data_IF_960304866699
#
_entry.id   IF_960304866699
#
_cell.length_a   1.000
_cell.length_b   1.000
_cell.length_c   1.000
_cell.angle_alpha   90.00
_cell.angle_beta   90.00
_cell.angle_gamma   90.00
#
_symmetry.space_group_name_H-M   'P 1'
#
loop_
_entity.id
_entity.type
_entity.pdbx_description
1 polymer ?
#
# COMPACT_ATOMS: atom_id res chain seq x y z
N UNK A 1 -21.23 43.56 18.89
CA UNK A 1 -21.79 43.47 17.60
C UNK A 1 -20.64 42.94 15.90
N UNK A 2 -20.55 42.00 15.48
CA UNK A 2 -21.12 40.40 15.56
C UNK A 2 -19.90 40.28 15.31
N UNK A 3 -20.02 38.54 15.17
CA UNK A 3 -19.25 37.44 15.08
C UNK A 3 -19.16 37.27 13.44
N UNK A 4 -18.22 37.17 13.00
CA UNK A 4 -18.13 36.75 11.32
C UNK A 4 -16.93 36.08 11.32
N UNK A 5 -16.72 35.08 11.85
CA UNK A 5 -16.06 33.82 11.68
C UNK A 5 -17.08 32.14 11.50
N UNK A 6 -17.56 32.60 10.59
CA UNK A 6 -18.72 31.65 9.92
C UNK A 6 -18.31 31.14 8.63
N UNK A 7 -17.15 31.55 7.81
CA UNK A 7 -16.58 31.06 6.53
C UNK A 7 -15.35 29.78 6.74
N UNK A 8 -16.50 29.21 7.88
CA UNK A 8 -15.58 27.61 8.21
C UNK A 8 -15.85 27.01 6.80
N UNK A 9 -14.95 27.15 5.65
CA UNK A 9 -14.90 26.21 4.70
C UNK A 9 -15.49 24.29 5.07
N UNK A 10 -16.81 24.11 5.05
CA UNK A 10 -17.25 22.87 5.07
C UNK A 10 -16.91 22.05 3.92
N UNK A 11 -15.62 21.35 3.90
CA UNK A 11 -15.07 20.50 3.07
C UNK A 11 -16.46 19.19 2.85
N UNK A 12 -17.05 19.44 2.04
CA UNK A 12 -18.27 18.25 1.75
C UNK A 12 -17.65 17.07 1.16
N UNK A 13 -17.22 16.15 2.01
CA UNK A 13 -16.89 15.29 0.72
C UNK A 13 -17.70 14.74 0.21
N UNK A 14 -17.43 15.24 -1.21
CA UNK A 14 -17.74 14.64 -2.54
C UNK A 14 -18.00 13.19 -2.63
N UNK A 15 -18.76 12.61 -2.05
CA UNK A 15 -19.32 11.22 -2.57
C UNK A 15 -19.64 10.79 -4.28
N UNK A 16 -18.96 9.63 -5.02
CA UNK A 16 -20.36 9.34 -6.13
C UNK A 16 -20.22 8.04 -6.18
N UNK A 17 -21.32 7.08 -6.72
CA UNK A 17 -21.16 5.19 -5.98
C UNK A 17 -20.67 4.82 -7.70
N UNK A 18 -19.75 3.87 -7.88
CA UNK A 18 -19.34 3.04 -8.65
C UNK A 18 -19.82 1.47 -8.70
N UNK A 19 -20.50 0.86 -9.52
CA UNK A 19 -20.54 -0.38 -9.43
C UNK A 19 -19.33 -1.54 -9.49
N UNK A 20 -19.49 -2.27 -8.17
CA UNK A 20 -17.99 -3.34 -8.58
C UNK A 20 -18.69 -4.40 -8.36
N UNK A 21 -17.98 -5.59 -8.93
CA UNK A 21 -18.40 -6.93 -9.34
C UNK A 21 -18.14 -7.27 -7.49
N UNK A 22 -19.00 -8.60 -7.54
CA UNK A 22 -19.45 -9.11 -5.84
C UNK A 22 -17.93 -9.10 -5.61
N UNK A 23 -17.33 -10.22 -6.05
CA UNK A 23 -15.97 -11.01 -5.90
C UNK A 23 -14.95 -9.62 -5.17
N UNK A 24 -15.09 -8.54 -5.80
CA UNK A 24 -14.06 -7.32 -5.39
C UNK A 24 -14.71 -6.96 -3.77
N UNK A 25 -15.90 -7.21 -3.58
CA UNK A 25 -16.55 -6.47 -2.40
C UNK A 25 -16.57 -7.32 -1.29
N UNK A 26 -16.70 -8.48 -1.89
CA UNK A 26 -16.88 -9.96 -0.79
C UNK A 26 -15.08 -9.47 -0.21
N UNK A 27 -14.20 -9.89 -1.24
CA UNK A 27 -12.62 -9.21 -0.80
C UNK A 27 -12.17 -7.80 -0.09
N UNK A 28 -13.26 -7.03 -0.23
CA UNK A 28 -12.98 -5.91 0.61
C UNK A 28 -13.47 -5.94 2.13
N UNK A 29 -14.49 -6.35 2.23
CA UNK A 29 -15.33 -7.19 3.37
C UNK A 29 -14.35 -7.81 4.21
N UNK A 30 -13.93 -8.82 3.86
CA UNK A 30 -12.98 -10.05 4.53
C UNK A 30 -11.70 -9.32 4.77
N UNK A 31 -11.02 -8.25 4.09
CA UNK A 31 -10.07 -7.30 4.78
C UNK A 31 -10.33 -6.29 5.59
N UNK A 32 -11.25 -6.30 5.99
CA UNK A 32 -11.82 -4.61 7.00
C UNK A 32 -11.78 -5.38 8.07
N UNK A 33 -12.29 -6.35 8.20
CA UNK A 33 -12.03 -7.00 10.05
C UNK A 33 -10.91 -6.76 10.28
N UNK A 34 -9.40 -6.79 9.30
CA UNK A 34 -7.99 -6.93 9.40
C UNK A 34 -7.44 -5.45 9.07
N UNK A 35 -8.18 -4.66 9.10
CA UNK A 35 -7.61 -3.53 8.69
C UNK A 35 -7.72 -2.26 9.69
N UNK A 36 -7.45 -1.20 9.59
CA UNK A 36 -7.27 0.34 10.63
C UNK A 36 -8.73 1.05 9.95
N UNK A 37 -9.91 0.51 9.08
CA UNK A 37 -10.88 1.70 8.57
C UNK A 37 -12.04 0.89 9.47
N UNK A 38 -12.77 1.37 9.32
CA UNK A 38 -14.31 1.54 10.01
C UNK A 38 -15.23 1.20 8.88
N UNK A 39 -15.34 1.34 7.63
CA UNK A 39 -16.19 1.12 6.82
C UNK A 39 -15.27 0.93 5.74
N UNK A 40 -16.34 -0.13 4.59
CA UNK A 40 -15.92 -0.59 3.81
C UNK A 40 -15.53 0.59 2.23
N UNK A 41 -16.28 1.85 2.35
CA UNK A 41 -16.13 3.15 1.54
C UNK A 41 -14.76 3.32 1.55
N UNK A 42 -14.85 3.26 3.04
CA UNK A 42 -12.90 3.94 3.46
C UNK A 42 -12.01 3.01 3.30
N UNK A 43 -12.12 1.85 3.47
CA UNK A 43 -11.40 1.06 3.04
C UNK A 43 -11.49 1.06 1.47
N UNK A 44 -12.31 1.07 0.67
CA UNK A 44 -12.37 1.07 -0.80
C UNK A 44 -11.77 2.58 -1.50
N UNK A 45 -11.70 3.23 -0.72
CA UNK A 45 -11.48 4.72 -1.21
C UNK A 45 -9.67 4.73 -1.42
N UNK A 46 -9.58 4.18 0.57
CA UNK A 46 -7.99 4.12 0.15
C UNK A 46 -7.16 3.14 -0.57
N UNK A 47 -7.73 1.83 -0.70
CA UNK A 47 -7.45 0.97 -1.73
C UNK A 47 -6.90 1.18 -3.46
N UNK A 48 -8.48 1.79 -3.80
CA UNK A 48 -8.33 2.40 -5.05
C UNK A 48 -7.44 3.52 -5.01
N UNK A 49 -7.58 4.96 -4.20
CA UNK A 49 -6.14 5.59 -3.88
C UNK A 49 -5.06 5.63 -4.33
N UNK A 50 -4.19 3.81 -3.60
CA UNK A 50 -3.04 3.26 -3.59
C UNK A 50 -3.01 3.05 -4.94
N UNK A 51 -3.96 2.24 -5.70
CA UNK A 51 -3.86 1.84 -7.29
C UNK A 51 -4.04 2.91 -7.90
N UNK A 52 -4.68 3.93 -7.92
CA UNK A 52 -4.20 5.19 -8.48
C UNK A 52 -2.59 5.37 -8.54
N UNK A 53 -2.45 5.88 -7.45
CA UNK A 53 -0.96 6.31 -7.18
C UNK A 53 0.06 5.91 -7.79
N UNK A 54 -0.23 3.93 -7.75
CA UNK A 54 0.77 2.98 -8.41
C UNK A 54 0.47 3.45 -9.62
N UNK A 55 0.06 3.56 -10.53
CA UNK A 55 0.09 4.35 -11.78
C UNK A 55 -0.09 5.74 -12.50
N UNK A 56 0.08 6.18 -11.45
CA UNK A 56 0.39 7.81 -11.80
C UNK A 56 2.18 8.15 -11.64
N UNK A 57 2.44 6.97 -11.18
CA UNK A 57 4.12 7.47 -10.44
C UNK A 57 4.53 7.31 -11.64
N UNK A 58 5.39 8.68 -12.10
CA UNK A 58 6.53 8.15 -13.45
C UNK A 58 7.73 7.47 -13.35
N UNK A 59 7.53 6.46 -14.10
CA UNK A 59 8.86 5.14 -13.83
C UNK A 59 9.98 6.43 -14.22
N UNK A 60 10.70 7.12 -13.44
CA UNK A 60 11.51 7.84 -13.26
C UNK A 60 12.80 7.72 -12.34
N UNK A 61 13.21 6.52 -12.08
CA UNK A 61 13.98 6.22 -10.92
C UNK A 61 14.64 5.18 -10.56
N UNK A 62 13.85 4.18 -11.37
CA UNK A 62 15.28 2.44 -11.51
C UNK A 62 14.57 2.03 -10.67
N UNK A 63 14.03 0.38 -11.20
CA UNK A 63 13.27 -0.91 -10.24
C UNK A 63 12.49 -0.89 -9.35
N UNK A 64 11.44 -1.17 -9.04
CA UNK A 64 11.09 -2.05 -9.66
C UNK A 64 9.27 -2.20 -10.54
N UNK A 65 9.20 -2.18 -11.60
CA UNK A 65 8.06 -2.78 -11.54
C UNK A 65 7.76 -4.14 -11.99
N UNK A 66 7.23 -4.66 -10.99
CA UNK A 66 7.44 -6.09 -10.56
C UNK A 66 6.12 -6.35 -10.54
N UNK A 67 5.03 -6.68 -11.19
CA UNK A 67 3.90 -8.50 -11.01
C UNK A 67 4.25 -8.76 -9.50
N UNK A 68 2.74 -8.86 -9.07
CA UNK A 68 2.59 -10.33 -7.96
C UNK A 68 3.10 -11.26 -8.59
N UNK A 69 3.48 -11.57 -7.31
CA UNK A 69 4.84 -12.73 -7.36
C UNK A 69 5.58 -12.45 -7.31
N UNK A 70 6.55 -12.12 -5.69
CA UNK A 70 7.46 -12.58 -5.63
C UNK A 70 7.76 -12.46 -3.67
N UNK A 71 7.06 -13.75 -3.28
CA UNK A 71 7.36 -14.08 -2.06
C UNK A 71 9.17 -13.91 -1.95
N UNK A 72 9.26 -12.97 -0.93
CA UNK A 72 10.04 -13.07 0.26
C UNK A 72 11.78 -12.63 -0.60
N UNK A 73 11.78 -11.98 -0.28
CA UNK A 73 13.59 -11.07 0.04
C UNK A 73 13.29 -9.93 0.79
N UNK A 74 12.76 -9.66 1.66
CA UNK A 74 13.53 -8.71 2.78
C UNK A 74 14.80 -8.90 3.15
N UNK A 75 16.02 -8.72 1.82
CA UNK A 75 17.11 -8.50 2.09
C UNK A 75 17.81 -7.79 1.67
N UNK A 76 18.20 -6.59 2.77
CA UNK A 76 19.31 -6.43 2.56
C UNK A 76 20.60 -5.98 2.31
N UNK A 77 21.36 -5.61 1.53
CA UNK A 77 22.18 -5.57 0.03
C UNK A 77 23.22 -6.21 1.15
N UNK A 78 23.29 -7.34 1.44
CA UNK A 78 24.51 -8.33 2.08
C UNK A 78 25.49 -8.59 1.08
N UNK A 79 26.68 -8.20 1.05
CA UNK A 79 27.89 -7.67 0.28
C UNK A 79 28.17 -9.69 -0.50
N UNK A 80 28.09 -10.30 -0.97
CA UNK A 80 28.26 -12.12 -1.08
C UNK A 80 29.97 -12.24 -0.40
N UNK A 81 30.23 -11.35 0.26
CA UNK A 81 31.68 -11.58 0.75
C UNK A 81 31.59 -11.68 2.47
N UNK A 82 30.31 -11.02 2.48
CA UNK A 82 29.99 -10.99 4.29
C UNK A 82 29.24 -12.56 4.77
N UNK A 83 28.38 -12.88 3.39
CA UNK A 83 27.79 -14.06 3.72
C UNK A 83 29.11 -14.79 3.72
N UNK A 84 29.85 -15.19 2.70
CA UNK A 84 30.68 -16.39 2.32
C UNK A 84 31.57 -15.86 4.14
N UNK A 85 31.85 -15.02 4.63
CA UNK A 85 32.37 -14.99 5.40
C UNK A 85 32.04 -15.68 7.02
N UNK A 86 30.42 -15.25 6.95
CA UNK A 86 29.56 -15.77 8.04
C UNK A 86 29.17 -17.15 8.16
N UNK A 87 29.43 -18.11 6.45
CA UNK A 87 29.42 -19.39 5.94
C UNK A 87 30.22 -20.12 6.44
N UNK A 88 32.09 -19.60 6.26
CA UNK A 88 32.65 -19.86 6.77
C UNK A 88 33.27 -20.23 8.26
N UNK A 89 32.52 -19.21 8.76
CA UNK A 89 33.13 -19.51 10.26
C UNK A 89 32.09 -20.35 10.99
N UNK A 90 30.60 -20.57 10.08
CA UNK A 90 30.05 -21.60 10.99
C UNK A 90 30.22 -23.05 10.50
N UNK A 91 31.06 -23.37 9.10
CA UNK A 91 31.49 -24.33 8.90
C UNK A 91 30.91 -25.11 7.60
N UNK A 92 30.18 -24.28 7.02
CA UNK A 92 29.91 -24.53 6.19
C UNK A 92 29.86 -24.72 4.66
N UNK A 93 31.41 -23.81 4.47
CA UNK A 93 32.44 -23.67 3.60
C UNK A 93 33.77 -24.02 4.49
N UNK A 94 34.55 -24.88 3.48
CA UNK A 94 35.68 -25.38 3.68
C UNK A 94 36.87 -24.17 2.82
#
# INVERSE_FOLDING_TARGET
MGRNDADRTSSYVTSTTVELPTTVVEGIESRLDHSEFDTVDEYAAYALEEVLARLDEPIDGGDEGVNADADADAGDTVEKADVEARLKSLGYLD
#
